data_IF_829872709513
#
_entry.id   IF_829872709513
#
_cell.length_a   1.000
_cell.length_b   1.000
_cell.length_c   1.000
_cell.angle_alpha   90.00
_cell.angle_beta   90.00
_cell.angle_gamma   90.00
#
_symmetry.space_group_name_H-M   'P 1'
#
loop_
_entity.id
_entity.type
_entity.pdbx_description
1 polymer ?
#
# COMPACT_ATOMS: atom_id res chain seq x y z
N UNK A 1 -11.84 -22.14 23.78
CA UNK A 1 -11.00 -21.74 22.25
C UNK A 1 -9.86 -22.39 21.96
N UNK A 2 -9.77 -22.74 20.89
CA UNK A 2 -8.40 -22.93 20.12
C UNK A 2 -7.67 -22.59 20.19
N UNK A 3 -6.24 -22.76 20.56
CA UNK A 3 -4.85 -21.99 20.51
C UNK A 3 -4.69 -22.16 19.06
N UNK A 4 -5.31 -21.39 18.11
CA UNK A 4 -4.44 -21.90 16.92
C UNK A 4 -3.49 -20.87 17.13
N UNK A 5 -2.20 -21.02 16.67
CA UNK A 5 -0.69 -20.41 16.79
C UNK A 5 -1.09 -19.25 15.64
N UNK A 6 -0.38 -17.97 16.17
CA UNK A 6 -0.76 -16.95 14.74
C UNK A 6 0.47 -17.46 13.71
N UNK A 7 -0.07 -17.20 12.34
CA UNK A 7 1.11 -17.40 11.00
C UNK A 7 1.83 -16.59 11.43
N UNK A 8 2.96 -17.75 11.31
CA UNK A 8 4.40 -17.05 11.21
C UNK A 8 5.79 -18.18 10.75
N UNK A 9 6.65 -17.54 10.05
CA UNK A 9 7.34 -18.74 9.01
C UNK A 9 8.96 -18.15 9.70
N UNK A 10 9.42 -19.39 10.59
CA UNK A 10 11.03 -19.20 11.64
C UNK A 10 11.67 -18.91 10.83
N UNK A 11 12.03 -20.29 9.67
CA UNK A 11 12.46 -20.47 8.41
C UNK A 11 12.83 -19.12 7.52
N UNK A 12 12.09 -18.06 7.16
CA UNK A 12 12.23 -17.12 6.61
C UNK A 12 12.62 -16.00 7.20
N UNK A 13 11.97 -15.66 8.82
CA UNK A 13 12.82 -14.88 9.20
C UNK A 13 13.98 -14.83 9.68
N UNK A 14 14.41 -16.32 9.76
CA UNK A 14 15.83 -16.70 10.07
C UNK A 14 16.86 -16.28 8.64
N UNK A 15 15.83 -16.52 7.66
CA UNK A 15 16.59 -16.45 6.54
C UNK A 15 16.72 -15.01 5.71
N UNK A 16 15.61 -14.13 6.65
CA UNK A 16 15.99 -12.66 6.32
C UNK A 16 16.87 -12.14 7.14
N UNK A 17 17.12 -12.37 8.45
CA UNK A 17 18.16 -11.85 9.16
C UNK A 17 19.33 -12.04 8.86
N UNK A 18 19.22 -13.45 8.30
CA UNK A 18 21.23 -14.08 7.93
C UNK A 18 21.35 -13.43 6.31
N UNK A 19 20.47 -13.62 5.67
CA UNK A 19 20.96 -12.27 4.64
C UNK A 19 21.27 -10.64 4.80
N UNK A 20 20.93 -10.09 5.72
CA UNK A 20 21.24 -8.75 6.07
C UNK A 20 22.88 -8.63 6.22
N UNK A 21 23.60 -9.58 6.89
CA UNK A 21 24.49 -9.87 7.17
C UNK A 21 25.77 -10.39 6.06
N UNK A 22 25.13 -10.89 4.76
CA UNK A 22 25.90 -11.62 3.98
C UNK A 22 25.79 -10.22 3.02
N UNK A 23 24.50 -9.72 2.59
CA UNK A 23 24.63 -9.05 1.58
C UNK A 23 24.35 -7.00 1.87
N UNK A 24 25.20 -6.14 1.76
CA UNK A 24 24.79 -4.85 1.51
C UNK A 24 23.43 -4.49 0.94
N UNK A 25 22.84 -4.64 -0.08
CA UNK A 25 21.94 -4.94 -0.90
C UNK A 25 20.44 -5.22 0.00
N UNK A 26 21.00 -7.13 0.21
CA UNK A 26 19.87 -7.79 1.42
C UNK A 26 19.52 -6.65 2.24
N UNK A 27 20.61 -5.91 2.95
CA UNK A 27 20.16 -5.72 3.93
C UNK A 27 19.65 -3.81 3.55
N UNK A 28 19.58 -3.39 2.83
CA UNK A 28 18.83 -2.06 2.43
C UNK A 28 17.49 -2.07 2.31
N UNK A 29 17.44 -3.31 1.34
CA UNK A 29 16.01 -3.85 1.09
C UNK A 29 14.82 -4.29 1.92
N UNK A 30 15.87 -5.05 2.93
CA UNK A 30 14.87 -5.74 4.21
C UNK A 30 14.56 -4.38 4.99
N UNK A 31 15.13 -3.56 5.61
CA UNK A 31 15.27 -2.14 5.78
C UNK A 31 14.10 -1.55 5.29
N UNK A 32 14.09 -1.82 3.83
CA UNK A 32 12.88 -0.60 2.97
C UNK A 32 11.59 -1.29 3.46
N UNK A 33 11.40 -2.63 3.45
CA UNK A 33 10.03 -3.33 2.95
C UNK A 33 9.45 -3.76 4.41
N UNK A 34 10.57 -4.02 5.37
CA UNK A 34 9.64 -4.60 6.81
C UNK A 34 9.97 -3.75 8.18
N UNK A 35 9.08 -3.95 8.82
CA UNK A 35 8.92 -3.00 10.03
C UNK A 35 9.21 -4.37 11.22
N UNK A 36 9.66 -3.88 12.23
CA UNK A 36 10.21 -4.59 13.66
C UNK A 36 8.79 -5.34 13.85
N UNK A 37 7.39 -5.20 13.94
CA UNK A 37 6.61 -5.62 14.30
C UNK A 37 5.90 -6.92 12.46
N UNK A 38 6.80 -6.85 11.77
CA UNK A 38 6.48 -7.93 11.25
C UNK A 38 6.65 -8.81 11.54
N UNK A 39 8.28 -9.20 12.51
CA UNK A 39 8.62 -10.31 13.17
C UNK A 39 7.81 -10.94 14.39
N UNK A 40 7.56 -12.25 14.18
CA UNK A 40 7.05 -12.76 14.85
C UNK A 40 7.67 -13.09 16.54
N UNK A 41 8.59 -13.06 16.32
CA UNK A 41 9.89 -13.74 17.55
C UNK A 41 10.05 -11.58 17.67
N UNK A 42 9.69 -11.63 19.25
CA UNK A 42 10.56 -11.07 20.16
C UNK A 42 12.05 -10.50 19.39
N UNK A 43 12.89 -11.55 19.74
CA UNK A 43 14.25 -11.80 19.56
C UNK A 43 14.51 -11.36 17.96
N UNK A 44 13.61 -11.83 17.18
CA UNK A 44 14.08 -11.11 15.65
C UNK A 44 14.11 -9.64 15.43
N UNK A 45 12.80 -9.24 15.97
CA UNK A 45 12.73 -8.04 16.15
C UNK A 45 13.38 -7.04 16.41
N UNK A 46 14.17 -7.67 17.56
CA UNK A 46 15.44 -6.66 18.38
C UNK A 46 16.85 -6.95 17.25
N UNK A 47 16.80 -7.99 16.99
CA UNK A 47 17.70 -7.69 16.40
C UNK A 47 17.50 -6.75 14.78
N UNK A 48 16.61 -6.87 14.25
CA UNK A 48 16.01 -6.24 12.79
C UNK A 48 15.95 -4.50 13.51
N UNK A 49 15.78 -4.43 14.96
CA UNK A 49 16.16 -3.07 15.03
C UNK A 49 17.30 -2.45 15.03
N UNK A 50 17.79 -3.43 15.71
CA UNK A 50 19.81 -3.74 15.72
C UNK A 50 20.23 -2.99 14.21
N UNK A 51 19.95 -4.08 13.08
CA UNK A 51 20.35 -3.67 11.87
C UNK A 51 20.03 -2.39 11.33
N UNK A 52 18.73 -2.28 11.36
CA UNK A 52 18.09 -1.59 10.86
C UNK A 52 18.63 -0.10 11.57
N UNK A 53 19.06 0.09 12.54
CA UNK A 53 19.64 1.01 13.48
C UNK A 53 21.15 1.78 12.71
N UNK A 54 21.98 0.36 12.50
CA UNK A 54 23.27 0.23 12.02
C UNK A 54 23.37 0.87 10.31
N UNK A 55 22.13 0.32 9.97
CA UNK A 55 21.95 0.97 8.38
C UNK A 55 21.96 2.28 8.39
N UNK A 56 20.89 2.70 9.07
CA UNK A 56 20.71 4.00 9.18
C UNK A 56 22.08 4.72 9.68
N UNK A 57 22.98 4.41 10.34
CA UNK A 57 23.71 5.43 10.98
C UNK A 57 25.14 5.56 9.94
N UNK A 58 25.01 4.36 8.75
CA UNK A 58 25.75 3.69 7.80
C UNK A 58 26.99 3.09 8.18
N UNK A 59 26.98 2.26 9.44
CA UNK A 59 28.23 1.77 9.81
C UNK A 59 27.91 -0.01 9.05
N UNK A 60 29.34 -0.33 9.12
CA UNK A 60 29.24 -1.67 8.55
C UNK A 60 28.47 -2.77 9.02
N UNK A 61 27.81 -3.60 8.96
CA UNK A 61 27.35 -5.03 9.43
C UNK A 61 28.24 -5.68 9.88
N UNK A 62 28.42 -6.46 10.66
CA UNK A 62 29.19 -7.92 11.36
C UNK A 62 28.90 -8.11 12.31
N UNK A 63 29.11 -9.44 12.84
CA UNK A 63 28.69 -10.19 14.44
C UNK A 63 29.20 -9.27 15.52
N UNK A 64 30.29 -8.77 15.18
CA UNK A 64 31.07 -7.88 16.42
C UNK A 64 30.11 -6.72 16.54
N UNK A 65 29.95 -5.98 15.56
CA UNK A 65 29.10 -4.46 15.80
C UNK A 65 27.71 -5.08 16.00
N UNK A 66 27.10 -5.69 15.62
CA UNK A 66 25.64 -6.25 15.81
C UNK A 66 25.61 -6.63 17.40
N UNK A 67 26.48 -7.39 17.63
CA UNK A 67 26.92 -8.14 19.17
C UNK A 67 26.59 -5.98 19.92
N UNK A 68 27.96 -5.67 19.59
CA UNK A 68 27.78 -4.53 20.89
C UNK A 68 26.78 -3.27 20.51
N UNK A 69 26.09 -3.48 19.65
CA UNK A 69 24.71 -2.12 19.33
C UNK A 69 23.52 -3.29 20.80
N UNK A 70 23.48 -4.43 20.07
CA UNK A 70 22.53 -5.52 21.26
C UNK A 70 22.95 -5.09 22.70
N UNK A 71 24.27 -5.30 22.87
CA UNK A 71 24.54 -4.93 24.38
C UNK A 71 24.53 -3.57 25.09
N UNK A 72 25.00 -2.31 23.64
CA UNK A 72 23.99 -1.09 24.16
C UNK A 72 22.16 -1.25 24.90
N UNK A 73 21.70 -1.58 23.51
CA UNK A 73 20.35 -1.49 23.87
C UNK A 73 19.80 -2.60 24.64
N UNK A 74 21.05 -3.08 25.28
CA UNK A 74 20.38 -4.11 26.66
C UNK A 74 19.72 -5.55 26.06
N UNK A 75 19.67 -5.88 24.49
CA UNK A 75 18.56 -6.96 24.42
C UNK A 75 19.37 -7.95 24.16
N UNK A 76 20.77 -8.33 24.28
CA UNK A 76 21.79 -9.13 23.54
C UNK A 76 20.96 -10.38 24.54
N UNK A 77 20.72 -10.41 25.78
CA UNK A 77 20.55 -11.71 26.33
C UNK A 77 18.94 -11.72 25.79
N UNK A 78 18.12 -11.67 25.71
CA UNK A 78 17.51 -11.91 24.98
C UNK A 78 17.00 -12.48 23.98
N UNK A 79 17.80 -11.80 23.17
CA UNK A 79 18.11 -12.45 21.62
C UNK A 79 18.69 -13.96 21.66
N UNK A 80 19.11 -14.59 22.98
CA UNK A 80 19.83 -15.67 22.59
C UNK A 80 21.75 -15.58 22.78
N UNK A 81 21.90 -14.56 23.00
CA UNK A 81 23.44 -14.07 22.80
C UNK A 81 23.99 -14.53 21.73
N UNK A 82 25.47 -14.14 21.12
CA UNK A 82 26.12 -14.27 20.44
C UNK A 82 25.85 -15.44 19.32
N UNK A 83 25.59 -16.74 20.23
CA UNK A 83 25.25 -18.14 19.40
C UNK A 83 24.42 -18.32 18.53
N UNK A 84 23.27 -17.40 18.81
CA UNK A 84 22.26 -17.69 18.29
C UNK A 84 22.40 -16.33 17.14
N UNK A 85 22.96 -15.52 17.03
CA UNK A 85 23.02 -14.56 16.04
C UNK A 85 24.09 -15.35 14.90
N UNK A 86 25.00 -16.28 15.45
CA UNK A 86 25.97 -16.82 14.58
C UNK A 86 25.19 -17.99 13.55
N UNK A 87 23.74 -19.09 14.76
CA UNK A 87 22.87 -19.46 14.02
C UNK A 87 22.55 -18.68 12.86
N UNK A 88 21.75 -17.99 13.32
CA UNK A 88 21.40 -17.22 12.02
C UNK A 88 21.73 -17.11 10.79
N UNK A 89 23.16 -16.74 10.73
CA UNK A 89 23.88 -16.56 9.67
C UNK A 89 24.25 -17.79 9.21
N UNK A 90 24.57 -18.46 9.57
CA UNK A 90 24.94 -19.84 8.90
C UNK A 90 23.55 -21.05 8.72
N UNK A 91 22.03 -20.05 8.83
CA UNK A 91 21.36 -21.19 8.36
C UNK A 91 21.12 -20.40 6.88
N UNK A 92 21.60 -19.34 6.14
CA UNK A 92 21.44 -19.34 5.11
C UNK A 92 22.84 -18.86 4.21
N UNK A 93 22.85 -19.65 3.27
CA UNK A 93 24.09 -20.12 2.30
C UNK A 93 24.05 -18.95 1.12
N UNK A 94 23.12 -18.16 1.07
CA UNK A 94 23.06 -16.92 -0.32
C UNK A 94 21.71 -16.08 0.21
N UNK A 95 22.29 -15.08 0.11
CA UNK A 95 21.41 -13.79 0.00
C UNK A 95 20.30 -13.80 -1.30
N UNK A 96 20.34 -14.62 -2.66
CA UNK A 96 20.08 -14.31 -3.57
C UNK A 96 18.38 -14.64 -3.61
N UNK A 97 18.01 -14.93 -2.55
CA UNK A 97 16.41 -15.23 -2.58
C UNK A 97 15.83 -14.05 -1.58
N UNK A 98 16.64 -13.47 -1.35
CA UNK A 98 16.18 -12.22 -0.01
C UNK A 98 14.73 -11.91 -0.01
N UNK A 99 14.42 -11.82 -1.70
CA UNK A 99 12.70 -11.03 -1.85
C UNK A 99 11.78 -11.82 -1.41
N UNK A 100 12.34 -13.20 -1.49
CA UNK A 100 10.78 -14.55 -1.54
C UNK A 100 10.76 -14.29 -0.20
N UNK A 101 11.93 -14.37 0.75
CA UNK A 101 11.44 -14.67 2.00
C UNK A 101 10.84 -13.16 2.84
N UNK A 102 11.48 -12.19 2.27
CA UNK A 102 10.79 -10.69 2.74
C UNK A 102 9.43 -10.83 2.63
N UNK A 103 8.74 -11.66 1.23
CA UNK A 103 7.35 -11.54 0.66
C UNK A 103 6.41 -12.68 1.81
N UNK A 104 7.53 -13.60 2.11
CA UNK A 104 6.65 -14.72 3.51
C UNK A 104 6.46 -13.84 5.19
N UNK A 105 7.86 -13.15 5.17
CA UNK A 105 7.31 -12.66 6.53
C UNK A 105 6.37 -11.72 7.04
N UNK A 106 6.27 -11.05 5.26
CA UNK A 106 5.31 -10.03 5.50
C UNK A 106 3.98 -10.31 5.34
N UNK A 107 4.15 -11.41 4.28
CA UNK A 107 2.36 -11.94 4.17
C UNK A 107 2.00 -12.31 5.50
N UNK A 108 2.89 -13.00 6.59
CA UNK A 108 2.53 -13.80 8.02
C UNK A 108 2.38 -12.72 8.44
N UNK A 109 2.99 -11.52 8.64
CA UNK A 109 2.87 -10.21 9.83
C UNK A 109 1.20 -9.77 9.49
N UNK A 110 0.76 -9.27 7.86
CA UNK A 110 -0.78 -8.88 7.54
C UNK A 110 -1.47 -9.89 8.13
N UNK A 111 -1.46 -11.56 8.12
CA UNK A 111 -1.99 -11.77 8.40
C UNK A 111 -2.30 -12.06 10.32
N UNK A 112 -1.51 -11.73 10.87
CA UNK A 112 -1.47 -11.61 11.88
C UNK A 112 -2.09 -10.30 12.65
N UNK A 113 -1.68 -9.07 11.75
CA UNK A 113 -2.83 -7.67 11.72
C UNK A 113 -3.97 -8.04 11.56
N UNK A 114 -3.99 -8.55 10.42
CA UNK A 114 -5.73 -8.59 10.72
C UNK A 114 -6.26 -9.51 11.59
N UNK A 115 -5.81 -10.59 12.19
CA UNK A 115 -6.53 -11.70 13.57
C UNK A 115 -6.48 -10.64 14.45
N UNK A 116 -5.28 -9.80 14.77
CA UNK A 116 -5.54 -9.01 15.57
C UNK A 116 -6.65 -8.10 15.94
N UNK A 117 -6.64 -7.33 14.43
CA UNK A 117 -7.98 -6.07 14.28
C UNK A 117 -9.56 -6.86 14.15
N UNK A 118 -9.72 -8.40 13.68
CA UNK A 118 -10.87 -9.00 13.89
C UNK A 118 -11.22 -8.99 15.16
N UNK A 119 -9.88 -9.54 16.37
CA UNK A 119 -10.47 -9.36 17.65
C UNK A 119 -10.80 -8.68 18.61
N UNK A 120 -10.39 -7.67 18.05
CA UNK A 120 -10.55 -5.96 18.48
C UNK A 120 -11.98 -5.85 18.13
N UNK A 121 -12.04 -6.11 16.65
CA UNK A 121 -13.75 -5.70 16.42
C UNK A 121 -14.30 -6.40 16.90
N UNK A 122 -14.62 -7.60 17.38
CA UNK A 122 -15.18 -8.52 18.14
C UNK A 122 -15.29 -7.80 19.48
N UNK A 123 -14.41 -7.48 20.43
CA UNK A 123 -14.68 -7.45 21.42
C UNK A 123 -15.00 -6.12 21.59
N UNK A 124 -14.85 -4.73 20.51
CA UNK A 124 -15.78 -3.50 20.90
C UNK A 124 -16.47 -3.72 20.60
N UNK A 125 -17.77 -5.08 19.29
CA UNK A 125 -19.24 -5.29 19.43
C UNK A 125 -19.85 -5.54 20.28
N UNK A 126 -19.21 -6.31 21.56
CA UNK A 126 -19.67 -7.28 22.43
C UNK A 126 -19.96 -6.26 23.55
N UNK A 127 -19.31 -4.78 23.75
CA UNK A 127 -19.60 -3.40 24.51
C UNK A 127 -21.26 -3.27 24.23
N UNK A 128 -21.79 -3.76 24.96
CA UNK A 128 -23.59 -2.97 24.67
C UNK A 128 -23.86 -1.63 24.52
N UNK A 129 -22.75 -0.66 25.20
CA UNK A 129 -23.24 0.95 25.33
C UNK A 129 -22.75 1.57 24.12
N UNK A 130 -22.12 1.14 22.74
CA UNK A 130 -21.47 1.45 21.89
C UNK A 130 -22.97 2.18 20.99
N UNK A 131 -22.71 3.28 19.94
CA UNK A 131 -22.94 3.87 19.28
C UNK A 131 -22.71 2.80 18.25
N UNK A 132 -23.51 1.95 17.73
CA UNK A 132 -23.44 0.94 16.31
C UNK A 132 -22.63 1.56 15.25
N UNK A 133 -23.42 2.77 14.77
CA UNK A 133 -22.45 3.89 13.70
C UNK A 133 -20.83 3.85 13.94
N UNK A 134 -20.52 3.95 15.24
CA UNK A 134 -18.77 4.57 15.58
C UNK A 134 -17.83 3.39 15.62
N UNK A 135 -18.99 2.00 15.94
CA UNK A 135 -18.14 0.80 16.55
C UNK A 135 -17.93 0.60 14.26
N UNK A 136 -19.00 0.49 13.40
CA UNK A 136 -18.56 0.55 12.50
C UNK A 136 -17.87 1.15 11.45
N UNK A 137 -17.76 2.61 11.62
CA UNK A 137 -16.89 3.22 11.32
C UNK A 137 -15.46 3.11 11.74
N UNK A 138 -14.79 2.71 13.14
CA UNK A 138 -14.03 2.02 13.73
C UNK A 138 -13.25 0.87 12.69
N UNK A 139 -14.24 -0.18 12.72
CA UNK A 139 -13.96 -1.19 12.18
C UNK A 139 -13.96 -1.01 10.65
N UNK A 140 -13.97 -0.42 9.91
CA UNK A 140 -13.79 0.27 8.54
C UNK A 140 -12.24 0.37 8.68
N UNK A 141 -12.36 1.75 9.19
CA UNK A 141 -11.07 2.56 9.56
C UNK A 141 -9.98 1.32 9.82
N UNK A 142 -10.04 0.30 10.75
CA UNK A 142 -8.49 -0.50 11.11
C UNK A 142 -8.99 -1.33 10.04
N UNK A 143 -9.79 -2.10 9.31
CA UNK A 143 -9.62 -2.76 8.38
C UNK A 143 -8.69 -2.28 7.37
N UNK A 144 -9.03 -0.76 6.39
CA UNK A 144 -8.20 -0.56 5.64
C UNK A 144 -6.76 0.00 6.08
N UNK A 145 -6.15 0.15 7.33
CA UNK A 145 -4.96 0.61 8.07
C UNK A 145 -4.29 -1.14 7.79
N UNK A 146 -5.11 -1.96 7.79
CA UNK A 146 -4.44 -3.35 7.50
C UNK A 146 -4.12 -3.83 5.95
N UNK A 147 -4.93 -2.80 4.86
CA UNK A 147 -4.99 -3.15 3.22
C UNK A 147 -4.13 -2.23 3.28
N UNK A 148 -3.62 -0.71 3.35
CA UNK A 148 -2.79 0.41 3.03
C UNK A 148 -0.99 0.01 3.35
N UNK A 149 -1.25 -0.81 4.92
CA UNK A 149 0.26 -1.69 5.17
C UNK A 149 0.76 -2.57 3.85
N UNK A 150 -0.01 -3.02 3.15
CA UNK A 150 -0.15 -4.07 1.96
C UNK A 150 0.60 -3.27 0.69
N UNK A 151 1.06 -2.07 0.60
CA UNK A 151 1.28 -1.06 -0.61
C UNK A 151 2.63 -0.38 -0.24
N UNK A 152 2.83 -0.72 0.92
CA UNK A 152 4.43 0.36 0.89
C UNK A 152 5.74 -0.34 -0.04
N UNK A 153 6.01 0.73 -1.09
CA UNK A 153 7.21 0.36 -2.32
C UNK A 153 6.81 -0.25 -3.18
N UNK A 154 5.86 -0.15 -4.20
CA UNK A 154 6.20 -0.14 -5.92
C UNK A 154 6.85 0.22 -6.00
N UNK A 155 8.53 0.10 -5.59
CA UNK A 155 9.35 0.85 -6.69
C UNK A 155 9.75 0.40 -7.99
N UNK A 156 9.23 0.83 -9.18
CA UNK A 156 9.11 0.34 -10.62
C UNK A 156 10.66 1.16 -11.00
N UNK A 157 11.63 -0.05 -11.53
CA UNK A 157 12.59 0.69 -12.34
C UNK A 157 12.18 1.32 -12.93
N UNK A 158 13.00 2.49 -13.17
CA UNK A 158 12.69 3.45 -14.08
C UNK A 158 12.49 3.34 -16.00
N UNK A 159 13.51 1.95 -15.82
CA UNK A 159 13.38 1.58 -16.95
C UNK A 159 11.95 0.81 -17.53
N UNK A 160 11.50 0.17 -16.59
CA UNK A 160 10.30 -1.01 -16.67
C UNK A 160 9.08 0.95 -17.04
N UNK A 161 9.11 1.70 -16.42
CA UNK A 161 8.15 3.39 -16.65
C UNK A 161 8.72 3.62 -18.25
N UNK A 162 9.76 3.72 -18.81
CA UNK A 162 10.16 4.83 -19.75
C UNK A 162 9.63 3.73 -20.56
N UNK A 163 9.90 2.16 -20.85
CA UNK A 163 9.19 1.05 -22.02
C UNK A 163 7.79 1.35 -21.97
N UNK A 164 7.12 1.25 -20.69
CA UNK A 164 5.74 1.53 -20.97
C UNK A 164 4.85 2.82 -21.19
N UNK A 165 5.91 4.16 -20.63
CA UNK A 165 5.73 5.39 -21.38
C UNK A 165 5.98 5.37 -22.93
N UNK A 166 6.43 4.45 -23.45
CA UNK A 166 7.26 4.31 -24.88
C UNK A 166 5.88 3.60 -25.78
N UNK A 167 5.56 2.89 -25.08
CA UNK A 167 4.58 1.88 -25.86
C UNK A 167 3.04 2.99 -25.82
N UNK A 168 2.49 3.53 -25.20
CA UNK A 168 1.61 4.72 -24.76
C UNK A 168 1.57 5.50 -26.24
N UNK A 169 3.29 6.39 -25.96
CA UNK A 169 3.41 7.37 -26.94
C UNK A 169 3.18 6.86 -28.47
N UNK A 170 3.79 5.71 -28.78
CA UNK A 170 3.17 4.92 -29.98
C UNK A 170 1.99 4.83 -30.14
N UNK A 171 1.13 3.87 -29.04
CA UNK A 171 -0.23 4.09 -29.27
C UNK A 171 -1.19 5.08 -29.70
N UNK A 172 -0.79 6.71 -29.19
CA UNK A 172 -1.47 7.72 -29.27
C UNK A 172 -0.26 8.56 -30.42
N UNK A 173 0.77 8.05 -30.94
CA UNK A 173 0.95 8.26 -32.52
C UNK A 173 0.37 7.79 -33.92
N UNK A 174 -0.14 6.24 -33.10
CA UNK A 174 -0.76 5.97 -34.27
C UNK A 174 -2.43 6.71 -34.51
N UNK A 175 -2.73 6.60 -33.77
CA UNK A 175 -4.45 7.34 -33.18
C UNK A 175 -4.31 8.75 -33.91
N UNK A 176 -3.95 9.34 -34.99
CA UNK A 176 -4.02 10.56 -35.63
C UNK A 176 -5.06 10.65 -35.97
N UNK A 177 -5.60 12.11 -34.84
CA UNK A 177 -7.00 13.05 -35.07
C UNK A 177 -8.63 12.42 -34.07
N UNK A 178 -7.88 11.22 -33.56
CA UNK A 178 -9.43 10.92 -32.63
C UNK A 178 -8.75 11.27 -31.31
N UNK A 179 -9.83 11.77 -30.53
CA UNK A 179 -10.05 11.88 -29.40
C UNK A 179 -9.32 10.96 -28.37
N UNK A 180 -7.95 11.43 -27.74
CA UNK A 180 -7.66 10.06 -27.27
C UNK A 180 -7.89 9.53 -25.47
N UNK A 181 -8.27 10.59 -24.90
CA UNK A 181 -9.13 10.85 -23.58
C UNK A 181 -11.08 10.59 -24.05
N UNK A 182 -11.56 10.21 -22.43
CA UNK A 182 -13.01 9.71 -22.49
C UNK A 182 -14.13 11.17 -23.33
N UNK A 183 -14.80 10.96 -24.43
CA UNK A 183 -14.95 12.17 -24.63
C UNK A 183 -16.34 13.18 -23.80
N UNK A 184 -16.02 14.18 -23.60
CA UNK A 184 -16.97 14.93 -22.86
C UNK A 184 -19.03 15.10 -23.52
N UNK A 185 -18.59 15.11 -24.83
CA UNK A 185 -19.66 15.36 -25.81
C UNK A 185 -20.10 16.33 -26.10
N UNK A 186 -19.08 17.13 -25.70
CA UNK A 186 -18.98 18.83 -26.02
C UNK A 186 -17.70 19.46 -27.14
N UNK A 187 -18.24 18.85 -28.45
CA UNK A 187 -17.02 19.24 -29.14
C UNK A 187 -15.81 19.97 -29.18
N UNK A 188 -16.48 21.44 -28.58
CA UNK A 188 -15.30 22.32 -28.90
C UNK A 188 -14.07 21.86 -27.57
N UNK A 189 -15.00 21.43 -26.32
CA UNK A 189 -13.85 21.12 -25.04
C UNK A 189 -13.41 19.91 -25.83
N UNK A 190 -13.77 18.88 -26.54
CA UNK A 190 -12.83 17.64 -27.02
C UNK A 190 -12.25 17.65 -27.87
N UNK A 191 -12.28 18.96 -28.55
CA UNK A 191 -11.16 19.63 -29.43
C UNK A 191 -9.59 20.11 -29.25
N UNK A 192 -9.96 20.71 -28.16
CA UNK A 192 -8.83 21.40 -27.03
C UNK A 192 -8.58 20.65 -26.08
N UNK A 193 -9.14 19.77 -25.40
CA UNK A 193 -8.72 18.90 -24.66
C UNK A 193 -7.96 17.41 -25.15
N UNK A 194 -8.80 17.16 -26.27
CA UNK A 194 -8.66 15.96 -26.62
C UNK A 194 -9.29 14.72 -25.62
N UNK A 195 -10.23 14.91 -24.90
CA UNK A 195 -10.87 14.55 -23.76
C UNK A 195 -10.91 14.64 -22.01
N UNK A 196 -11.15 13.75 -21.76
CA UNK A 196 -10.91 13.27 -20.27
C UNK A 196 -9.90 11.87 -20.44
N UNK A 197 -8.74 12.28 -19.44
CA UNK A 197 -7.70 11.38 -19.65
C UNK A 197 -7.52 10.78 -17.78
N UNK A 198 -6.77 9.50 -17.97
CA UNK A 198 -6.71 8.90 -16.57
C UNK A 198 -5.55 9.99 -16.06
N UNK A 199 -6.19 9.61 -14.35
CA UNK A 199 -5.27 10.31 -13.54
C UNK A 199 -5.05 12.04 -13.50
N UNK A 200 -6.51 12.17 -14.09
CA UNK A 200 -6.26 13.56 -14.04
C UNK A 200 -7.15 14.48 -13.49
N UNK A 201 -7.05 15.44 -12.50
CA UNK A 201 -8.22 16.07 -11.57
C UNK A 201 -8.50 17.38 -12.25
N UNK A 202 -9.79 17.65 -12.79
CA UNK A 202 -10.26 18.22 -13.24
C UNK A 202 -11.18 19.27 -12.25
N UNK A 203 -11.03 20.82 -12.75
CA UNK A 203 -11.67 21.46 -11.93
C UNK A 203 -12.57 22.30 -12.80
N UNK A 204 -13.84 22.23 -12.46
CA UNK A 204 -15.29 23.10 -13.33
C UNK A 204 -15.37 24.11 -12.01
N UNK A 205 -15.10 25.68 -12.22
CA UNK A 205 -15.87 26.79 -11.68
C UNK A 205 -16.28 28.11 -12.27
N UNK A 206 -17.68 28.32 -11.48
CA UNK A 206 -18.56 29.50 -12.52
C UNK A 206 -18.90 29.67 -11.32
N UNK A 207 -19.43 31.41 -11.47
CA UNK A 207 -20.76 32.06 -10.75
C UNK A 207 -21.64 30.85 -10.20
N UNK A 208 -22.27 31.49 -9.24
CA UNK A 208 -23.60 30.75 -8.72
C UNK A 208 -24.46 30.85 -9.66
N UNK A 209 -25.02 29.97 -10.05
CA UNK A 209 -26.67 30.24 -10.80
C UNK A 209 -26.26 30.08 -12.34
N UNK A 210 -24.76 29.74 -13.06
CA UNK A 210 -24.61 29.49 -13.97
C UNK A 210 -24.27 28.32 -15.02
N UNK A 211 -25.03 27.46 -14.44
CA UNK A 211 -24.94 25.95 -15.04
C UNK A 211 -23.84 24.97 -14.66
N UNK A 212 -22.91 25.21 -13.05
CA UNK A 212 -21.55 24.11 -13.37
C UNK A 212 -22.34 22.71 -12.97
N UNK A 213 -23.69 22.31 -12.43
CA UNK A 213 -24.00 21.25 -11.77
C UNK A 213 -24.69 20.54 -12.89
N UNK A 214 -25.34 21.27 -14.02
CA UNK A 214 -26.21 21.04 -15.59
C UNK A 214 -24.52 20.67 -16.14
N UNK A 215 -24.05 21.16 -16.39
CA UNK A 215 -22.64 21.27 -17.11
C UNK A 215 -22.11 19.78 -16.79
N UNK A 216 -21.35 19.80 -15.88
CA UNK A 216 -21.05 18.44 -15.04
C UNK A 216 -21.72 16.70 -15.43
N UNK A 217 -23.22 17.49 -14.78
CA UNK A 217 -24.45 16.06 -15.23
C UNK A 217 -24.39 15.63 -16.68
N UNK A 218 -24.04 16.39 -17.61
CA UNK A 218 -24.19 16.48 -19.27
C UNK A 218 -22.99 15.22 -19.14
N UNK A 219 -22.04 16.33 -18.89
CA UNK A 219 -21.26 15.38 -19.66
C UNK A 219 -21.07 14.16 -18.96
N UNK A 220 -21.24 13.90 -17.59
CA UNK A 220 -21.20 12.32 -16.51
C UNK A 220 -22.47 11.59 -17.86
N UNK A 221 -23.17 12.55 -18.05
CA UNK A 221 -24.81 11.82 -18.85
C UNK A 221 -24.31 10.84 -20.30
N UNK A 222 -23.12 12.03 -21.44
CA UNK A 222 -22.89 11.76 -22.52
C UNK A 222 -21.65 10.65 -22.25
N UNK A 223 -20.74 10.31 -21.14
CA UNK A 223 -19.94 9.42 -21.28
C UNK A 223 -20.21 8.29 -20.82
N UNK A 224 -21.37 8.27 -20.15
CA UNK A 224 -21.88 6.91 -19.77
C UNK A 224 -23.08 6.39 -20.63
N UNK A 225 -23.71 7.40 -21.87
CA UNK A 225 -24.05 6.88 -23.01
C UNK A 225 -23.62 6.52 -23.99
N UNK A 226 -22.31 7.19 -24.35
CA UNK A 226 -21.35 6.92 -25.52
C UNK A 226 -20.53 6.43 -25.27
N UNK A 227 -19.87 5.42 -24.05
CA UNK A 227 -18.98 4.87 -23.24
C UNK A 227 -19.22 3.54 -22.50
N UNK A 228 -18.47 2.24 -22.75
CA UNK A 228 -18.79 1.78 -21.72
C UNK A 228 -18.26 1.57 -20.07
N UNK A 229 -18.19 3.13 -19.78
CA UNK A 229 -17.49 3.46 -18.63
C UNK A 229 -18.72 3.73 -17.21
N UNK A 230 -18.61 3.11 -16.18
CA UNK A 230 -19.29 3.79 -15.44
C UNK A 230 -19.04 5.22 -14.79
N UNK A 231 -19.79 6.17 -14.19
CA UNK A 231 -19.64 7.67 -13.75
C UNK A 231 -20.06 7.13 -12.73
N UNK A 232 -19.35 7.30 -11.57
CA UNK A 232 -19.95 7.86 -10.02
C UNK A 232 -20.11 9.66 -9.64
N UNK A 233 -21.14 9.83 -9.19
CA UNK A 233 -21.62 10.97 -9.22
C UNK A 233 -21.11 11.20 -7.68
N UNK A 234 -20.57 12.25 -6.78
CA UNK A 234 -20.89 12.72 -5.07
C UNK A 234 -21.44 14.10 -5.31
N UNK A 235 -22.17 14.15 -4.53
CA UNK A 235 -23.14 15.35 -4.53
C UNK A 235 -23.78 15.75 -3.05
N UNK A 236 -23.32 16.86 -2.41
CA UNK A 236 -23.27 17.02 -1.53
C UNK A 236 -24.39 18.27 -0.96
N UNK A 237 -24.81 19.12 -2.42
CA UNK A 237 -26.04 19.99 -2.81
C UNK A 237 -27.62 19.60 -3.14
N UNK A 238 -27.65 18.35 -3.65
CA UNK A 238 -28.82 17.94 -4.21
C UNK A 238 -28.89 16.32 -3.74
N UNK A 239 -30.17 16.25 -3.88
CA UNK A 239 -30.45 14.59 -3.31
C UNK A 239 -30.32 13.77 -4.77
N UNK A 240 -30.36 12.45 -4.81
CA UNK A 240 -30.30 11.87 -5.87
C UNK A 240 -31.39 11.96 -7.27
N UNK A 241 -32.78 12.00 -6.35
CA UNK A 241 -34.25 12.30 -7.34
C UNK A 241 -34.04 13.12 -8.00
N UNK A 242 -33.44 14.80 -7.45
CA UNK A 242 -33.25 15.90 -7.95
C UNK A 242 -32.10 15.90 -9.21
N UNK A 243 -30.84 14.75 -9.16
CA UNK A 243 -29.98 14.78 -10.26
C UNK A 243 -30.71 14.18 -11.52
N UNK A 244 -31.70 13.69 -11.21
CA UNK A 244 -32.01 12.28 -11.98
C UNK A 244 -32.90 12.93 -12.73
N UNK A 245 -33.91 14.14 -11.74
CA UNK A 245 -34.92 15.02 -12.51
C UNK A 245 -34.35 15.81 -13.76
N UNK A 246 -33.17 16.45 -13.34
CA UNK A 246 -32.05 17.63 -14.18
C UNK A 246 -31.49 16.63 -15.50
N UNK A 247 -31.61 15.18 -15.52
CA UNK A 247 -30.59 14.48 -16.23
C UNK A 247 -31.76 13.83 -17.39
N UNK A 248 -33.30 14.39 -16.99
CA UNK A 248 -34.55 13.90 -17.53
C UNK A 248 -34.54 15.00 -18.49
N UNK A 249 -34.49 16.24 -17.96
CA UNK A 249 -34.57 17.89 -18.53
C UNK A 249 -33.28 18.09 -19.57
N UNK A 250 -32.62 17.97 -19.57
CA UNK A 250 -31.27 18.22 -20.29
C UNK A 250 -31.61 16.88 -21.78
#
# INVERSE_FOLDING_TARGET
MDKRNMPYSLEAEQSVLGAAFISKYALQKICDELESDDFYLDSHSKIFDALSELNAEGKPIDITIVTNKLETNKTLSSVGNIEYLVEIINSVPSASNVDYYINIVHEKAILRRLINVSNDIANESMIENGNVNDILDGAEMKILNVVKTRKSSEFHKIQDVVFKAQENLEKLSNQRGEITGLPTGFYEIDKLTSGLHENEFIIIAARPAMGKTAFALNVATNIAKTTDKAVALFNLEMNAEQLVNRMFAS
#
